data_IF_197635315489
#
_entry.id   IF_197635315489
#
_cell.length_a   1.000
_cell.length_b   1.000
_cell.length_c   1.000
_cell.angle_alpha   90.00
_cell.angle_beta   90.00
_cell.angle_gamma   90.00
#
_symmetry.space_group_name_H-M   'P 1'
#
loop_
_entity.id
_entity.type
_entity.pdbx_description
1 polymer ?
#
# COMPACT_ATOMS: atom_id res chain seq x y z
N UNK A 1 1.26 66.56 -33.54
CA UNK A 1 0.81 65.81 -32.44
C UNK A 1 0.42 64.28 -32.63
N UNK A 2 1.37 63.96 -32.10
CA UNK A 2 1.96 62.49 -31.89
C UNK A 2 3.42 62.00 -30.76
N UNK A 3 3.74 63.05 -30.31
CA UNK A 3 4.77 62.61 -28.63
C UNK A 3 4.47 61.99 -27.41
N UNK A 4 2.87 62.56 -27.38
CA UNK A 4 2.16 61.92 -26.33
C UNK A 4 1.72 60.84 -26.19
N UNK A 5 0.78 60.40 -27.46
CA UNK A 5 0.66 58.64 -27.58
C UNK A 5 1.77 57.99 -27.49
N UNK A 6 2.61 57.84 -27.92
CA UNK A 6 3.68 56.80 -27.72
C UNK A 6 4.82 57.03 -26.32
N UNK A 7 5.20 57.73 -25.40
CA UNK A 7 5.19 57.75 -24.39
C UNK A 7 4.55 57.17 -23.20
N UNK A 8 2.78 57.59 -23.41
CA UNK A 8 2.05 56.51 -22.08
C UNK A 8 1.58 55.75 -22.64
N UNK A 9 1.82 55.09 -24.00
CA UNK A 9 1.53 53.47 -23.97
C UNK A 9 2.79 52.65 -23.89
N UNK A 10 4.18 53.42 -23.90
CA UNK A 10 5.35 52.78 -23.15
C UNK A 10 5.14 52.46 -21.56
N UNK A 11 5.01 53.63 -20.54
CA UNK A 11 4.37 53.28 -19.54
C UNK A 11 3.22 52.50 -18.99
N UNK A 12 2.56 52.39 -19.39
CA UNK A 12 1.28 51.77 -19.47
C UNK A 12 1.34 50.04 -19.75
N UNK A 13 2.35 49.82 -20.89
CA UNK A 13 2.95 48.08 -21.41
C UNK A 13 4.11 47.95 -20.21
N UNK A 14 4.82 49.08 -19.75
CA UNK A 14 6.13 48.99 -18.49
C UNK A 14 5.18 48.06 -17.23
N UNK A 15 3.95 48.52 -17.13
CA UNK A 15 2.80 47.61 -15.85
C UNK A 15 2.70 46.65 -16.12
N UNK A 16 1.90 46.28 -17.56
CA UNK A 16 1.98 45.29 -18.57
C UNK A 16 3.08 43.71 -18.32
N UNK A 17 4.12 44.50 -18.53
CA UNK A 17 5.50 43.26 -18.77
C UNK A 17 5.59 43.05 -17.34
N UNK A 18 5.59 43.97 -16.11
CA UNK A 18 5.60 43.90 -14.80
C UNK A 18 4.70 42.52 -14.06
N UNK A 19 3.73 42.88 -14.44
CA UNK A 19 2.59 42.17 -14.13
C UNK A 19 2.78 40.81 -15.31
N UNK A 20 3.30 40.55 -15.87
CA UNK A 20 4.00 39.23 -16.53
C UNK A 20 4.83 38.16 -16.51
N UNK A 21 5.97 39.31 -15.50
CA UNK A 21 6.84 38.88 -15.06
C UNK A 21 6.01 37.83 -13.75
N UNK A 22 5.70 38.97 -13.21
CA UNK A 22 4.70 38.67 -11.75
C UNK A 22 4.17 37.03 -12.02
N UNK A 23 3.18 36.72 -12.77
CA UNK A 23 2.43 36.13 -13.35
C UNK A 23 3.14 34.50 -13.79
N UNK A 24 4.14 34.88 -14.68
CA UNK A 24 5.03 33.80 -14.81
C UNK A 24 6.16 33.40 -13.68
N UNK A 25 6.60 34.05 -12.55
CA UNK A 25 6.92 33.71 -11.73
C UNK A 25 5.93 32.74 -10.72
N UNK A 26 4.84 33.15 -10.59
CA UNK A 26 3.71 32.96 -9.83
C UNK A 26 3.79 31.13 -10.57
N UNK A 27 3.59 31.15 -11.56
CA UNK A 27 3.74 29.76 -12.28
C UNK A 27 4.68 28.61 -12.08
N UNK A 28 6.18 29.46 -11.99
CA UNK A 28 7.26 28.80 -11.49
C UNK A 28 7.02 28.38 -10.39
N UNK A 29 6.70 29.15 -8.86
CA UNK A 29 6.70 28.74 -7.70
C UNK A 29 5.44 27.66 -8.05
N UNK A 30 4.41 27.44 -8.46
CA UNK A 30 3.55 26.65 -8.77
C UNK A 30 4.10 25.21 -8.87
N UNK A 31 4.63 24.98 -9.86
CA UNK A 31 5.24 23.98 -11.19
C UNK A 31 5.85 23.32 -10.02
N UNK A 32 6.98 23.94 -8.89
CA UNK A 32 8.23 23.80 -8.01
C UNK A 32 7.10 23.01 -6.86
N UNK A 33 6.16 23.61 -6.63
CA UNK A 33 4.98 22.91 -5.55
C UNK A 33 4.49 21.82 -5.78
N UNK A 34 4.10 21.54 -7.06
CA UNK A 34 3.89 20.58 -7.66
C UNK A 34 5.00 19.29 -7.61
N UNK A 35 6.05 19.83 -8.24
CA UNK A 35 7.10 18.60 -7.87
C UNK A 35 7.50 18.01 -6.70
N UNK A 36 7.64 19.21 -6.08
CA UNK A 36 7.60 18.62 -4.43
C UNK A 36 6.72 18.07 -3.77
N UNK A 37 5.14 18.11 -4.13
CA UNK A 37 4.32 17.47 -3.77
C UNK A 37 4.19 16.21 -4.56
N UNK A 38 4.53 15.94 -5.89
CA UNK A 38 4.47 14.33 -6.06
C UNK A 38 5.53 13.73 -6.01
N UNK A 39 6.83 14.31 -5.63
CA UNK A 39 7.67 13.36 -4.73
C UNK A 39 7.74 12.94 -3.63
N UNK A 40 7.28 13.82 -3.04
CA UNK A 40 6.54 13.30 -1.45
C UNK A 40 5.52 12.59 -1.41
N UNK A 41 4.32 12.33 -2.23
CA UNK A 41 3.48 11.30 -2.20
C UNK A 41 4.10 10.18 -2.48
N UNK A 42 4.88 10.11 -3.87
CA UNK A 42 5.86 8.98 -4.65
C UNK A 42 6.67 8.23 -3.52
N UNK A 43 7.17 8.97 -2.53
CA UNK A 43 8.17 8.49 -2.00
C UNK A 43 6.98 7.75 -0.61
N UNK A 44 6.24 8.24 -0.32
CA UNK A 44 5.29 7.90 0.34
C UNK A 44 4.65 6.49 0.50
N UNK A 45 4.16 6.39 -0.68
CA UNK A 45 3.43 4.91 -1.62
C UNK A 45 4.50 4.07 -1.81
N UNK A 46 5.64 4.38 -1.99
CA UNK A 46 6.71 3.41 -1.98
C UNK A 46 7.03 2.33 -0.56
N UNK A 47 7.03 3.44 0.17
CA UNK A 47 6.98 3.53 1.44
C UNK A 47 6.65 2.03 2.39
N UNK A 48 5.07 2.88 1.87
CA UNK A 48 3.70 1.99 2.33
C UNK A 48 3.42 1.20 2.01
N UNK A 49 3.82 1.09 0.71
CA UNK A 49 3.92 -0.61 -0.11
C UNK A 49 4.72 -1.33 0.19
N UNK A 50 6.16 -1.20 0.52
CA UNK A 50 7.06 -1.65 0.62
C UNK A 50 6.35 -2.32 2.53
N UNK A 51 6.44 -1.34 3.34
CA UNK A 51 6.04 -2.39 4.77
C UNK A 51 4.51 -3.05 4.26
N UNK A 52 3.96 -3.12 3.76
CA UNK A 52 2.62 -3.32 3.45
C UNK A 52 3.24 -5.17 3.04
N UNK A 53 4.11 -5.43 2.27
CA UNK A 53 4.59 -6.80 1.76
C UNK A 53 5.83 -7.16 2.45
N UNK A 54 6.20 -6.99 3.47
CA UNK A 54 7.10 -6.90 4.65
C UNK A 54 6.08 -7.82 5.89
N UNK A 55 5.29 -7.21 6.13
CA UNK A 55 3.72 -7.41 6.72
C UNK A 55 3.14 -8.53 6.05
N UNK A 56 2.85 -8.48 5.08
CA UNK A 56 2.52 -9.82 4.34
C UNK A 56 3.00 -11.44 4.64
N UNK A 57 4.48 -11.26 4.57
CA UNK A 57 5.30 -11.88 4.64
C UNK A 57 5.54 -12.78 5.76
N UNK A 58 5.68 -11.39 7.20
CA UNK A 58 5.99 -11.70 8.02
C UNK A 58 4.68 -12.67 8.80
N UNK A 59 3.45 -12.18 8.38
CA UNK A 59 2.14 -12.63 8.55
C UNK A 59 2.12 -14.40 8.06
N UNK A 60 2.59 -14.95 6.61
CA UNK A 60 2.77 -16.35 5.95
C UNK A 60 3.27 -16.80 7.23
N UNK A 61 4.74 -16.53 7.54
CA UNK A 61 5.89 -17.00 8.49
C UNK A 61 4.93 -17.49 9.80
N UNK A 62 4.19 -16.41 10.16
CA UNK A 62 3.34 -16.73 11.51
C UNK A 62 1.93 -17.76 11.26
N UNK A 63 1.32 -17.89 9.95
CA UNK A 63 0.59 -18.62 9.77
C UNK A 63 0.69 -19.83 9.89
N UNK A 64 1.96 -20.26 9.04
CA UNK A 64 2.54 -21.75 8.85
C UNK A 64 2.71 -22.41 10.11
N UNK A 65 3.29 -21.53 11.03
CA UNK A 65 3.14 -21.98 12.65
C UNK A 65 2.08 -22.31 13.07
N UNK A 66 1.20 -21.44 12.96
CA UNK A 66 -0.62 -22.10 13.45
C UNK A 66 -0.89 -22.97 12.60
N UNK A 67 -0.88 -23.70 12.04
CA UNK A 67 -0.82 -24.84 10.61
C UNK A 67 -0.51 -25.69 11.39
N UNK A 68 0.68 -25.51 11.83
CA UNK A 68 1.71 -26.63 12.14
C UNK A 68 0.84 -27.30 13.47
N UNK A 69 0.86 -25.96 14.59
CA UNK A 69 0.19 -26.47 16.00
C UNK A 69 -0.71 -26.89 15.84
N UNK A 70 -1.79 -26.66 15.08
CA UNK A 70 -3.38 -27.03 14.44
C UNK A 70 -3.19 -28.60 14.10
N UNK A 71 -2.24 -29.34 13.18
CA UNK A 71 -2.20 -30.34 12.77
C UNK A 71 -1.77 -31.29 13.96
N UNK A 72 -0.69 -30.81 14.86
CA UNK A 72 -0.72 -31.74 15.86
C UNK A 72 -1.86 -31.65 17.00
N UNK A 73 -2.98 -30.82 17.18
CA UNK A 73 -3.88 -30.42 17.89
C UNK A 73 -4.32 -31.56 17.28
N UNK A 74 -5.19 -31.68 15.83
CA UNK A 74 -5.90 -33.12 15.16
C UNK A 74 -5.24 -34.03 15.34
N UNK A 75 -4.14 -34.80 15.22
CA UNK A 75 -3.47 -35.65 16.08
C UNK A 75 -3.42 -36.01 17.31
N UNK A 76 -3.41 -35.00 17.92
CA UNK A 76 -3.52 -35.63 19.40
C UNK A 76 -5.07 -35.94 19.76
N UNK A 77 -5.81 -34.95 19.63
CA UNK A 77 -7.18 -35.39 19.64
C UNK A 77 -7.84 -36.37 19.14
N UNK A 78 -6.93 -37.21 18.05
CA UNK A 78 -7.25 -38.43 17.33
C UNK A 78 -6.63 -39.55 18.25
N UNK A 79 -5.69 -39.37 19.17
CA UNK A 79 -4.88 -40.58 19.30
C UNK A 79 -5.79 -40.52 21.00
N UNK A 80 -6.04 -39.93 21.09
CA UNK A 80 -6.64 -39.41 22.94
C UNK A 80 -7.88 -40.05 22.31
N UNK A 81 -8.84 -39.90 21.30
CA UNK A 81 -10.51 -41.07 21.00
C UNK A 81 -9.94 -42.13 20.80
N UNK A 82 -8.96 -42.40 20.61
CA UNK A 82 -8.54 -44.19 19.87
C UNK A 82 -8.27 -44.76 21.36
N UNK A 83 -7.86 -44.14 22.50
CA UNK A 83 -6.82 -44.20 23.38
C UNK A 83 -7.60 -43.67 24.68
N UNK A 84 -8.67 -43.35 24.98
CA UNK A 84 -9.40 -43.01 25.84
C UNK A 84 -10.51 -42.77 25.98
N UNK A 85 -11.39 -43.70 26.36
CA UNK A 85 -12.95 -44.28 26.68
C UNK A 85 -14.20 -42.80 27.01
N UNK A 86 -13.16 -41.86 27.53
CA UNK A 86 -14.25 -40.75 28.21
C UNK A 86 -14.11 -39.14 26.98
N UNK A 87 -13.00 -39.77 25.65
CA UNK A 87 -12.93 -38.21 24.65
C UNK A 87 -14.02 -38.47 23.66
N UNK A 88 -14.84 -37.46 23.54
CA UNK A 88 -15.64 -37.41 23.03
C UNK A 88 -14.98 -36.66 21.36
N UNK A 89 -15.72 -37.44 19.78
CA UNK A 89 -15.60 -37.39 18.73
C UNK A 89 -15.82 -35.45 18.43
N UNK A 90 -16.42 -34.71 19.57
CA UNK A 90 -16.43 -33.05 19.21
C UNK A 90 -15.20 -32.69 19.87
N UNK A 91 -14.15 -32.91 20.17
CA UNK A 91 -12.47 -32.21 20.14
C UNK A 91 -12.32 -32.62 19.10
N UNK A 92 -11.78 -33.82 18.39
CA UNK A 92 -11.97 -34.18 17.13
C UNK A 92 -12.26 -32.76 15.78
N UNK A 93 -13.76 -32.89 15.86
CA UNK A 93 -14.45 -32.15 15.39
C UNK A 93 -13.98 -30.97 15.68
N UNK A 94 -13.66 -30.30 16.12
CA UNK A 94 -13.29 -29.01 16.90
C UNK A 94 -12.01 -28.14 16.37
N UNK A 95 -11.28 -29.66 16.41
CA UNK A 95 -9.62 -29.34 15.94
C UNK A 95 -9.48 -28.82 14.71
N UNK A 96 -10.07 -30.25 13.88
CA UNK A 96 -10.45 -30.20 12.45
C UNK A 96 -10.80 -28.92 11.62
N UNK A 97 -11.67 -28.08 12.63
CA UNK A 97 -12.36 -26.91 12.17
C UNK A 97 -11.69 -26.01 12.30
N UNK A 98 -10.58 -25.59 13.70
CA UNK A 98 -9.88 -24.74 13.58
C UNK A 98 -8.82 -24.74 12.48
N UNK A 99 -8.67 -26.24 12.65
CA UNK A 99 -7.79 -26.45 11.26
C UNK A 99 -7.80 -25.46 9.57
N UNK A 100 -8.94 -26.01 9.58
CA UNK A 100 -9.21 -25.57 8.15
C UNK A 100 -9.77 -24.44 8.39
N UNK A 101 -10.18 -23.63 9.14
CA UNK A 101 -10.15 -22.17 9.44
C UNK A 101 -8.74 -21.07 9.06
N UNK A 102 -7.64 -21.85 9.82
CA UNK A 102 -6.00 -21.44 9.62
C UNK A 102 -5.86 -21.47 8.43
N UNK A 103 -5.93 -22.78 7.82
CA UNK A 103 -5.46 -22.83 5.86
C UNK A 103 -6.59 -22.17 5.23
N UNK A 104 -7.89 -21.72 5.43
CA UNK A 104 -8.18 -21.08 4.77
C UNK A 104 -7.86 -19.31 5.16
N UNK A 105 -7.71 -18.91 5.78
CA UNK A 105 -6.87 -17.70 6.36
C UNK A 105 -5.66 -17.68 6.09
N UNK A 106 -4.97 -18.69 5.72
CA UNK A 106 -3.66 -18.88 4.82
C UNK A 106 -3.44 -18.46 3.48
N UNK A 107 -4.38 -18.80 3.25
CA UNK A 107 -4.83 -18.63 1.69
C UNK A 107 -4.95 -17.62 1.14
N UNK A 108 -6.08 -16.85 1.90
CA UNK A 108 -6.32 -15.68 1.79
C UNK A 108 -4.79 -14.48 2.22
N UNK A 109 -3.89 -15.01 3.43
CA UNK A 109 -2.78 -14.01 3.23
C UNK A 109 -1.82 -14.41 2.37
N UNK A 110 -1.69 -15.13 1.67
CA UNK A 110 -1.35 -15.64 0.34
C UNK A 110 -1.79 -14.47 -0.50
N UNK A 111 -3.07 -14.56 -0.56
CA UNK A 111 -3.86 -13.28 -1.66
C UNK A 111 -2.99 -12.13 -1.58
N UNK A 112 -3.06 -11.46 -0.31
CA UNK A 112 -2.78 -10.72 0.30
C UNK A 112 -1.17 -10.12 -0.29
N UNK A 113 -0.49 -10.86 0.06
CA UNK A 113 0.92 -10.90 0.14
C UNK A 113 1.04 -10.86 -1.63
N UNK A 114 0.34 -11.48 -2.96
CA UNK A 114 0.55 -11.18 -3.95
C UNK A 114 0.18 -9.77 -4.36
N UNK A 115 -1.13 -9.55 -3.50
CA UNK A 115 -1.41 -8.18 -4.57
C UNK A 115 -0.35 -6.87 -3.42
N UNK A 116 -0.04 -7.27 -2.39
CA UNK A 116 1.07 -6.44 -1.75
C UNK A 116 2.31 -6.08 -3.13
N UNK A 117 2.96 -7.29 -3.05
CA UNK A 117 4.13 -7.37 -4.29
C UNK A 117 3.57 -6.15 -5.40
N UNK A 118 2.60 -6.78 -6.09
CA UNK A 118 2.15 -6.11 -7.24
C UNK A 118 1.89 -5.06 -6.92
N UNK A 119 1.28 -4.07 -5.96
CA UNK A 119 1.47 -2.87 -5.47
C UNK A 119 2.54 -2.06 -5.56
N UNK A 120 3.39 -3.02 -4.79
CA UNK A 120 5.29 -2.49 -4.42
C UNK A 120 5.37 -2.51 -5.87
N UNK A 121 5.50 -2.48 -6.63
CA UNK A 121 6.14 -2.89 -7.88
C UNK A 121 5.60 -1.93 -9.01
N UNK A 122 4.44 -1.76 -8.78
CA UNK A 122 3.56 -0.38 -9.73
C UNK A 122 3.80 0.77 -9.13
N UNK A 123 4.38 0.81 -7.61
CA UNK A 123 4.54 2.03 -6.48
C UNK A 123 6.15 2.27 -6.91
N UNK A 124 7.02 1.77 -6.97
CA UNK A 124 8.72 1.57 -7.74
C UNK A 124 8.26 2.35 -9.21
N UNK A 125 7.31 2.76 -9.93
CA UNK A 125 7.15 2.89 -11.16
C UNK A 125 7.24 1.87 -12.74
N UNK A 126 6.72 0.41 -11.89
CA UNK A 126 6.68 -0.58 -12.71
C UNK A 126 5.19 -0.87 -12.85
N UNK A 127 4.85 -0.53 -14.20
CA UNK A 127 3.37 -0.15 -14.55
C UNK A 127 3.06 0.76 -15.19
N UNK A 128 3.43 1.43 -16.20
CA UNK A 128 3.13 1.79 -17.26
C UNK A 128 2.16 1.56 -18.43
N UNK A 129 0.76 1.53 -17.81
CA UNK A 129 -0.28 1.32 -18.64
C UNK A 129 -1.47 0.80 -18.34
#
# INVERSE_FOLDING_TARGET
>A
YTLGGTLTQNIFQQGNRKAQVRVTEARKMQAFYTFQQTLLTAGSEVSNSLLSYQKAKEKETTRLLQIQSLEKAVEYNKELLTYSSNVNYVNVLTSEQALLQARLSGVNDRLQQLQAVTEFYRALGGGQF
#
